data_IF_803351977840
#
_entry.id   IF_803351977840
#
_cell.length_a   1.000
_cell.length_b   1.000
_cell.length_c   1.000
_cell.angle_alpha   90.00
_cell.angle_beta   90.00
_cell.angle_gamma   90.00
#
_symmetry.space_group_name_H-M   'P 1'
#
loop_
_entity.id
_entity.type
_entity.pdbx_description
1 polymer ?
#
# COMPACT_ATOMS: atom_id res chain seq x y z
N UNK A 1 2.78 11.16 1.98
CA UNK A 1 1.41 12.47 2.06
C UNK A 1 1.21 13.04 0.49
N UNK A 2 2.26 13.73 0.07
CA UNK A 2 1.92 14.19 -1.34
C UNK A 2 1.74 13.14 -2.36
N UNK A 3 2.12 11.73 -2.45
CA UNK A 3 2.23 10.91 -3.70
C UNK A 3 0.69 10.29 -3.05
N UNK A 4 0.03 10.05 -1.66
CA UNK A 4 -1.08 9.29 -1.85
C UNK A 4 -2.35 10.44 -2.30
N UNK A 5 -2.25 11.94 -1.47
CA UNK A 5 -3.41 12.74 -2.52
C UNK A 5 -3.32 13.00 -3.79
N UNK A 6 -2.20 12.88 -4.60
CA UNK A 6 -2.48 12.43 -6.20
C UNK A 6 -3.14 11.41 -6.75
N UNK A 7 -2.46 9.98 -6.21
CA UNK A 7 -2.68 8.77 -6.13
C UNK A 7 -4.58 8.65 -6.02
N UNK A 8 -4.99 9.60 -4.69
CA UNK A 8 -6.52 9.04 -4.23
C UNK A 8 -7.39 9.98 -5.63
N UNK A 9 -6.83 10.72 -6.73
CA UNK A 9 -7.64 11.29 -7.55
C UNK A 9 -7.23 10.30 -9.12
N UNK A 10 -7.22 9.55 -9.51
CA UNK A 10 -6.82 8.50 -10.04
C UNK A 10 -7.39 7.41 -9.96
N UNK A 11 -7.99 7.24 -11.42
CA UNK A 11 -8.82 5.94 -11.21
C UNK A 11 -8.11 4.76 -10.56
N UNK A 12 -8.74 3.83 -9.64
CA UNK A 12 -8.81 2.45 -9.23
C UNK A 12 -7.19 1.71 -10.40
N UNK A 13 -7.85 1.54 -11.29
CA UNK A 13 -6.57 0.77 -12.23
C UNK A 13 -5.52 1.34 -12.44
N UNK A 14 -5.09 2.78 -12.36
CA UNK A 14 -4.17 3.61 -12.18
C UNK A 14 -2.97 3.20 -10.79
N UNK A 15 -4.39 3.71 -10.17
CA UNK A 15 -3.85 3.67 -8.15
C UNK A 15 -3.18 2.05 -8.17
N UNK A 16 -3.41 0.96 -8.48
CA UNK A 16 -3.06 0.24 -8.54
C UNK A 16 -2.12 -0.73 -9.23
N UNK A 17 -1.83 -0.03 -10.95
CA UNK A 17 -0.88 -0.13 -11.43
C UNK A 17 0.10 0.61 -10.82
N UNK A 18 -0.02 1.92 -10.17
CA UNK A 18 0.70 2.96 -9.77
C UNK A 18 1.68 2.01 -8.77
N UNK A 19 0.81 1.14 -7.85
CA UNK A 19 1.47 0.51 -6.39
C UNK A 19 2.46 -0.31 -6.90
N UNK A 20 2.32 -1.55 -8.09
CA UNK A 20 2.43 -2.72 -8.54
C UNK A 20 4.25 -1.98 -9.19
N UNK A 21 4.36 -0.92 -9.92
CA UNK A 21 5.43 -0.65 -10.06
C UNK A 21 6.34 0.21 -8.96
N UNK A 22 5.90 0.86 -8.20
CA UNK A 22 6.45 1.52 -7.32
C UNK A 22 6.77 1.08 -6.04
N UNK A 23 5.50 0.26 -5.16
CA UNK A 23 5.80 0.25 -4.15
C UNK A 23 6.42 -1.67 -4.34
N UNK A 24 6.60 -1.91 -2.26
CA UNK A 24 6.91 -2.84 -1.77
C UNK A 24 5.84 -4.07 -1.96
N UNK A 25 5.76 -4.99 -2.53
CA UNK A 25 5.10 -5.84 -1.92
C UNK A 25 5.45 -6.73 -1.01
N UNK A 26 4.96 -6.56 0.61
CA UNK A 26 4.82 -7.09 1.61
C UNK A 26 3.86 -8.86 1.53
N UNK A 27 3.09 -9.47 0.70
CA UNK A 27 2.76 -10.70 1.02
C UNK A 27 0.78 -10.58 1.16
N UNK A 28 0.45 -11.50 1.02
CA UNK A 28 -1.15 -11.42 1.43
C UNK A 28 -1.41 -11.29 2.78
N UNK A 29 -2.31 -10.88 3.30
CA UNK A 29 -3.15 -11.15 4.91
C UNK A 29 -4.46 -12.30 4.20
N UNK A 30 -4.76 -12.86 5.11
CA UNK A 30 -5.75 -13.56 5.30
C UNK A 30 -7.20 -12.61 6.29
N UNK A 31 -7.96 -12.20 5.35
CA UNK A 31 -9.01 -11.65 6.54
C UNK A 31 -10.55 -12.09 5.79
N UNK A 32 -11.34 -12.83 6.62
CA UNK A 32 -12.56 -13.39 6.73
C UNK A 32 -13.35 -13.88 5.32
N UNK A 33 -11.77 -14.91 5.02
CA UNK A 33 -12.31 -15.47 3.52
C UNK A 33 -11.57 -14.55 2.36
N UNK A 34 -11.35 -13.46 1.88
CA UNK A 34 -10.56 -12.98 1.46
C UNK A 34 -9.20 -12.59 1.58
N UNK A 35 -8.05 -12.68 0.60
CA UNK A 35 -6.83 -12.21 1.00
C UNK A 35 -5.88 -10.92 -0.08
N UNK A 36 -6.29 -10.13 0.63
CA UNK A 36 -5.85 -8.59 0.31
C UNK A 36 -4.37 -8.61 0.08
N UNK A 37 -3.65 -8.29 -0.72
CA UNK A 37 -2.41 -7.83 -1.04
C UNK A 37 -1.64 -6.85 -0.78
N UNK A 38 -0.99 -6.74 0.52
CA UNK A 38 -0.39 -5.57 0.83
C UNK A 38 0.92 -4.90 0.03
N UNK A 39 0.51 -3.91 0.01
CA UNK A 39 1.74 -3.05 -0.72
C UNK A 39 2.16 -1.66 0.31
N UNK A 40 4.07 -1.64 0.07
CA UNK A 40 4.30 -0.11 1.21
C UNK A 40 5.09 0.51 0.38
N UNK A 41 4.44 1.87 -0.38
CA UNK A 41 5.01 2.57 -1.27
C UNK A 41 5.71 3.71 0.11
N UNK A 42 6.68 3.53 -0.14
CA UNK A 42 8.00 4.16 1.21
C UNK A 42 7.63 4.21 2.29
N UNK A 43 6.98 5.16 3.39
CA UNK A 43 6.21 4.68 4.69
C UNK A 43 4.43 4.39 4.59
N UNK A 44 3.99 4.10 3.67
CA UNK A 44 2.69 4.37 3.43
C UNK A 44 2.53 3.14 3.31
N UNK A 45 1.25 2.29 4.09
CA UNK A 45 0.72 0.79 3.53
C UNK A 45 -0.60 1.06 3.08
N UNK A 46 -0.58 0.11 2.11
CA UNK A 46 -1.82 0.54 1.10
C UNK A 46 -2.19 -1.73 1.07
N UNK A 47 -3.41 -1.89 1.22
CA UNK A 47 -3.92 -3.48 1.21
C UNK A 47 -4.72 -3.06 -0.34
N UNK A 48 -4.67 -4.18 -1.52
CA UNK A 48 -5.78 -4.55 -2.85
C UNK A 48 -6.14 -5.47 -2.50
N UNK A 49 -7.66 -5.56 -3.03
CA UNK A 49 -8.04 -6.38 -2.96
C UNK A 49 -8.60 -6.80 -4.43
N UNK A 50 -8.44 -8.14 -4.67
CA UNK A 50 -8.72 -8.35 -6.29
C UNK A 50 -10.04 -9.27 -6.41
N UNK A 51 -10.39 -9.36 -7.63
CA UNK A 51 -11.47 -10.28 -8.51
C UNK A 51 -11.31 -11.79 -7.46
N UNK A 52 -11.75 -12.63 -7.30
CA UNK A 52 -11.69 -14.09 -6.70
C UNK A 52 -10.25 -14.00 -6.16
N UNK A 53 -9.66 -13.05 -5.55
CA UNK A 53 -8.13 -13.14 -4.55
C UNK A 53 -7.17 -13.71 -5.86
N UNK A 54 -7.65 -13.15 -7.25
CA UNK A 54 -6.62 -13.49 -8.06
C UNK A 54 -5.48 -11.79 -8.48
N UNK A 55 -4.38 -11.87 -8.48
CA UNK A 55 -3.84 -10.32 -8.88
C UNK A 55 -3.52 -10.04 -10.38
N UNK A 56 -4.21 -11.55 -10.98
CA UNK A 56 -3.87 -11.13 -12.45
C UNK A 56 -5.33 -10.55 -13.18
N UNK A 57 -6.28 -10.48 -12.05
CA UNK A 57 -7.57 -9.99 -12.17
C UNK A 57 -7.60 -8.68 -12.11
N UNK A 58 -8.88 -8.11 -12.01
CA UNK A 58 -8.91 -6.50 -11.92
C UNK A 58 -9.19 -6.15 -9.95
N UNK A 59 -8.72 -5.03 -10.41
CA UNK A 59 -8.38 -4.72 -8.31
C UNK A 59 -10.30 -4.28 -7.94
N UNK A 60 -10.54 -4.64 -7.41
CA UNK A 60 -12.46 -4.31 -6.67
C UNK A 60 -11.87 -3.25 -5.66
N UNK A 61 -10.88 -3.30 -4.60
CA UNK A 61 -10.58 -2.18 -3.96
C UNK A 61 -9.41 -1.67 -3.46
N UNK A 62 -8.95 -0.47 -3.31
CA UNK A 62 -7.36 -0.47 -2.82
C UNK A 62 -7.95 0.43 -1.38
N UNK A 63 -7.01 0.44 -0.31
CA UNK A 63 -7.40 0.59 1.19
C UNK A 63 -5.92 1.28 1.99
N UNK A 64 -5.59 2.53 2.16
CA UNK A 64 -4.46 2.81 3.23
C UNK A 64 -4.97 2.56 4.52
N UNK A 65 -3.97 1.86 4.73
CA UNK A 65 -3.98 1.27 6.47
C UNK A 65 -3.99 2.20 7.45
N UNK A 66 -4.46 3.01 7.73
CA UNK A 66 -4.35 4.52 9.21
C UNK A 66 -4.06 3.79 10.05
N UNK A 67 -4.13 2.59 10.87
CA UNK A 67 -4.13 1.74 11.81
C UNK A 67 -2.23 1.59 11.67
N UNK A 68 -1.88 1.85 11.26
CA UNK A 68 -0.10 1.45 10.78
C UNK A 68 0.37 2.80 10.95
N UNK A 69 -0.46 3.95 11.27
CA UNK A 69 0.47 5.25 11.23
C UNK A 69 2.02 5.17 12.61
N UNK A 70 1.36 4.51 13.75
CA UNK A 70 2.64 4.28 14.37
C UNK A 70 4.28 3.51 14.02
N UNK A 71 3.85 2.17 12.90
CA UNK A 71 4.52 1.95 11.98
C UNK A 71 5.30 3.09 11.03
N UNK A 72 4.84 3.62 10.13
CA UNK A 72 5.01 4.70 9.68
C UNK A 72 5.76 5.49 10.32
N UNK A 73 5.49 6.25 11.54
CA UNK A 73 6.30 7.09 11.96
C UNK A 73 7.57 6.56 12.54
N UNK A 74 7.52 5.16 13.09
CA UNK A 74 8.57 4.81 13.99
C UNK A 74 9.87 4.79 12.04
N UNK A 75 9.42 3.77 11.32
CA UNK A 75 10.36 4.06 10.31
C UNK A 75 10.67 5.18 9.98
N UNK A 76 9.84 6.31 9.85
CA UNK A 76 10.07 7.53 9.55
C UNK A 76 11.31 8.32 10.62
N UNK A 77 11.57 7.96 11.19
CA UNK A 77 12.37 8.66 13.07
C UNK A 77 13.59 7.77 12.76
N UNK A 78 14.08 6.94 12.53
CA UNK A 78 14.67 5.73 12.22
C UNK A 78 15.65 6.15 10.48
N UNK A 79 14.73 6.22 9.43
CA UNK A 79 15.36 6.92 8.18
C UNK A 79 16.10 8.14 8.54
N UNK A 80 15.23 9.04 9.28
CA UNK A 80 15.67 10.62 9.81
C UNK A 80 17.45 10.79 10.83
N UNK A 81 17.23 9.30 11.32
CA UNK A 81 18.59 9.08 12.31
C UNK A 81 19.94 8.46 11.53
N UNK A 82 19.39 7.55 10.64
CA UNK A 82 20.41 7.63 9.84
C UNK A 82 20.90 7.91 8.89
N UNK A 83 20.19 9.21 7.96
CA UNK A 83 20.56 10.06 7.07
C UNK A 83 21.73 11.03 7.84
N UNK A 84 21.63 11.59 9.06
CA UNK A 84 22.52 12.42 9.32
C UNK A 84 24.14 11.56 10.44
N UNK A 85 24.67 10.71 9.85
CA UNK A 85 25.42 10.05 10.08
C UNK A 85 26.90 10.35 9.00
#
# INVERSE_FOLDING_TARGET
>A
MLVKFILDRLPLKHQVEYLRNKAVYLGTRSNQNRQPHLYMLGKQIAEILFEEDDESKKPESLVWLPGLQQLENHIEREFKSSTFK
#
